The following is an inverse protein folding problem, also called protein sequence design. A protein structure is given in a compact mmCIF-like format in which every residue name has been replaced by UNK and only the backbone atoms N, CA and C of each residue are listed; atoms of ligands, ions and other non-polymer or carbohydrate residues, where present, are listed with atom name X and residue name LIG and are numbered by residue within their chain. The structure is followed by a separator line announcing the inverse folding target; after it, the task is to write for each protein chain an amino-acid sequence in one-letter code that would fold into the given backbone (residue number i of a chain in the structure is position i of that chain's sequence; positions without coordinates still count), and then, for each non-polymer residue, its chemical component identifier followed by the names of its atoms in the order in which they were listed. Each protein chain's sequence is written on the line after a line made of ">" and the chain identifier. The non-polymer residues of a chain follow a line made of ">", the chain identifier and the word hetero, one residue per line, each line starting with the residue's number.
data_IF_921063683187
#
_entry.id   IF_921063683187
#
_cell.length_a   1.000
_cell.length_b   1.000
_cell.length_c   1.000
_cell.angle_alpha   90.00
_cell.angle_beta   90.00
_cell.angle_gamma   90.00
#
_symmetry.space_group_name_H-M   'P 1'
#
loop_
_entity.id
_entity.type
_entity.pdbx_description
1 polymer ?
#
# COMPACT_ATOMS: atom_id res chain seq x y z
N UNK A 1 0.06 -13.37 -57.20
CA UNK A 1 0.43 -14.27 -56.18
C UNK A 1 0.23 -13.04 -55.16
N UNK A 2 -0.68 -13.51 -54.04
CA UNK A 2 -1.49 -12.81 -52.76
C UNK A 2 0.06 -13.27 -51.51
N UNK A 3 0.31 -11.86 -51.41
CA UNK A 3 0.95 -12.30 -49.90
C UNK A 3 0.55 -13.17 -48.59
N UNK A 4 1.32 -14.00 -48.42
CA UNK A 4 0.76 -14.64 -47.41
C UNK A 4 0.52 -13.74 -46.12
N UNK A 5 -0.39 -13.36 -45.82
CA UNK A 5 -0.39 -12.70 -44.49
C UNK A 5 -0.26 -13.39 -43.25
N UNK A 6 1.54 -13.53 -42.34
CA UNK A 6 1.54 -14.30 -41.70
C UNK A 6 0.81 -13.75 -40.25
N UNK A 7 -0.07 -14.54 -40.16
CA UNK A 7 -1.00 -14.46 -38.53
C UNK A 7 0.20 -14.62 -36.98
N UNK A 8 0.58 -13.59 -36.76
CA UNK A 8 1.78 -13.72 -35.59
C UNK A 8 0.21 -13.57 -34.30
N UNK A 9 0.44 -15.34 -33.91
CA UNK A 9 -0.34 -15.34 -32.91
C UNK A 9 -0.03 -14.85 -31.37
N UNK A 10 -0.30 -14.24 -31.39
CA UNK A 10 -0.17 -13.08 -29.64
C UNK A 10 -0.45 -14.28 -28.61
N UNK A 11 0.68 -14.73 -27.67
CA UNK A 11 -0.38 -15.74 -26.30
C UNK A 11 -0.15 -14.57 -25.52
N UNK A 12 -1.35 -14.25 -25.29
CA UNK A 12 -1.69 -13.30 -23.99
C UNK A 12 -1.37 -14.32 -22.97
N UNK A 13 -1.14 -13.24 -22.05
CA UNK A 13 -1.07 -14.18 -20.35
C UNK A 13 -2.59 -14.52 -19.85
N UNK A 14 -2.52 -15.40 -19.88
CA UNK A 14 -3.64 -16.65 -19.57
C UNK A 14 -4.41 -16.25 -18.16
N UNK A 15 -5.94 -15.85 -18.46
CA UNK A 15 -6.59 -15.48 -16.95
C UNK A 15 -5.82 -15.33 -15.37
N UNK A 16 -5.56 -16.71 -15.55
CA UNK A 16 -4.95 -17.04 -14.02
C UNK A 16 -3.97 -16.48 -13.86
N UNK A 17 -3.02 -16.05 -14.93
CA UNK A 17 -1.69 -15.11 -14.51
C UNK A 17 -2.06 -13.71 -14.01
N UNK A 18 -3.01 -13.08 -14.46
CA UNK A 18 -3.62 -11.77 -14.71
C UNK A 18 -3.99 -11.68 -13.32
N UNK A 19 -5.16 -12.87 -12.85
CA UNK A 19 -5.66 -12.83 -11.75
C UNK A 19 -4.40 -12.82 -10.55
N UNK A 20 -3.92 -13.55 -10.59
CA UNK A 20 -2.56 -13.76 -9.88
C UNK A 20 -1.91 -12.55 -9.65
N UNK A 21 -1.11 -12.02 -10.03
CA UNK A 21 -0.56 -10.74 -10.12
C UNK A 21 -1.64 -9.97 -9.46
N UNK A 22 -2.92 -9.82 -10.47
CA UNK A 22 -3.70 -8.72 -9.46
C UNK A 22 -3.51 -8.75 -7.77
N UNK A 23 -3.26 -10.53 -7.68
CA UNK A 23 -3.76 -10.42 -6.22
C UNK A 23 -2.88 -10.26 -5.45
N UNK A 24 -1.36 -10.55 -5.76
CA UNK A 24 -0.49 -10.57 -5.49
C UNK A 24 0.01 -9.06 -4.78
N UNK A 25 -0.11 -8.22 -6.15
CA UNK A 25 -0.57 -6.51 -6.22
C UNK A 25 -1.48 -5.84 -5.21
N UNK A 26 -2.34 -6.37 -4.69
CA UNK A 26 -3.37 -6.32 -4.15
C UNK A 26 -2.96 -6.28 -2.48
N UNK A 27 -2.51 -7.69 -2.40
CA UNK A 27 -1.98 -8.06 -0.92
C UNK A 27 -1.17 -7.30 -0.66
N UNK A 28 0.54 -7.13 -1.44
CA UNK A 28 1.23 -6.19 -0.82
C UNK A 28 0.65 -4.82 -0.82
N UNK A 29 0.06 -4.11 -1.04
CA UNK A 29 -0.46 -2.91 -0.93
C UNK A 29 -1.05 -2.84 0.15
N UNK A 30 -1.88 -3.68 0.14
CA UNK A 30 -3.47 -3.88 1.25
C UNK A 30 -2.39 -3.61 2.09
N UNK A 31 -1.49 -4.76 2.42
CA UNK A 31 -0.81 -4.66 4.00
C UNK A 31 0.17 -3.41 4.11
N UNK A 32 0.83 -3.08 3.16
CA UNK A 32 1.45 -1.80 3.36
C UNK A 32 0.54 -1.08 4.01
N UNK A 33 -0.55 -0.43 3.66
CA UNK A 33 -1.50 0.56 4.49
C UNK A 33 -1.91 -0.21 5.60
N UNK A 34 -2.81 -1.36 5.78
CA UNK A 34 -3.10 -2.17 7.02
C UNK A 34 -1.79 -1.98 7.76
N UNK A 35 -0.46 -1.95 8.01
CA UNK A 35 0.32 -2.16 8.69
C UNK A 35 0.74 -0.53 9.14
N UNK A 36 0.52 0.28 7.96
CA UNK A 36 0.83 2.08 8.76
C UNK A 36 -0.37 2.52 9.18
N UNK A 37 -1.83 1.82 9.18
CA UNK A 37 -3.01 2.82 9.78
C UNK A 37 -2.79 1.68 11.30
N UNK A 38 -2.77 0.75 11.34
CA UNK A 38 -2.48 -0.08 12.79
C UNK A 38 -1.35 0.58 13.62
N UNK A 39 -0.39 0.89 13.17
CA UNK A 39 0.89 1.44 13.59
C UNK A 39 0.53 2.74 14.51
N UNK A 40 -0.69 3.94 13.58
CA UNK A 40 -0.81 4.92 13.84
C UNK A 40 -2.08 4.67 14.82
N UNK A 41 -3.19 3.53 14.69
CA UNK A 41 -4.00 3.82 15.97
C UNK A 41 -3.54 3.09 17.19
N UNK A 42 -2.51 2.54 16.95
CA UNK A 42 -1.23 2.11 18.51
C UNK A 42 -0.74 3.53 19.00
N UNK A 43 -0.43 4.26 18.41
CA UNK A 43 0.39 5.36 19.02
C UNK A 43 -0.40 6.19 19.35
N UNK A 44 -2.29 5.99 18.69
CA UNK A 44 -2.96 7.05 18.90
C UNK A 44 -3.57 6.30 20.80
N UNK A 45 -3.02 4.83 21.29
CA UNK A 45 -3.64 4.21 22.13
C UNK A 45 -5.12 3.71 21.73
N UNK A 46 -5.86 3.36 20.83
CA UNK A 46 -6.60 3.01 20.41
C UNK A 46 -7.53 1.78 20.63
N UNK A 47 -5.80 0.93 20.08
CA UNK A 47 -5.52 -0.50 20.21
C UNK A 47 -5.82 -1.24 21.62
N UNK A 48 -5.86 -0.43 22.63
CA UNK A 48 -4.75 -1.05 24.08
C UNK A 48 -4.10 -1.74 24.41
N UNK A 49 -3.21 -1.42 23.10
CA UNK A 49 -1.56 -2.10 22.98
C UNK A 49 -0.44 -1.23 23.21
N UNK A 50 -0.95 -0.04 23.70
CA UNK A 50 0.21 1.19 23.64
C UNK A 50 1.39 1.32 24.57
N UNK A 51 1.32 0.14 25.53
CA UNK A 51 2.54 0.38 26.57
C UNK A 51 3.53 -1.08 26.30
N UNK A 52 2.63 -1.92 25.94
CA UNK A 52 3.50 -3.39 25.54
C UNK A 52 3.95 -3.71 24.24
N UNK A 53 3.81 -2.96 23.11
CA UNK A 53 3.99 -2.97 21.74
C UNK A 53 5.57 -2.41 21.57
N UNK A 54 5.34 -0.93 22.02
CA UNK A 54 6.74 -0.37 21.98
C UNK A 54 8.00 -1.13 23.03
N UNK A 55 7.70 -1.82 23.92
CA UNK A 55 9.06 -2.83 24.30
C UNK A 55 9.31 -3.93 23.42
N UNK A 56 8.42 -4.40 22.55
CA UNK A 56 8.38 -5.98 21.68
C UNK A 56 9.71 -5.05 20.60
N UNK A 57 9.36 -3.63 20.01
CA UNK A 57 10.34 -3.63 18.66
C UNK A 57 11.49 -2.58 19.13
N UNK A 58 11.39 -2.02 20.50
CA UNK A 58 12.98 -1.95 21.20
C UNK A 58 13.82 -2.67 21.20
N UNK A 59 13.14 -4.15 21.94
CA UNK A 59 14.10 -5.00 22.37
C UNK A 59 14.45 -6.18 20.88
N UNK A 60 13.73 -5.26 19.85
CA UNK A 60 14.51 -6.45 18.60
C UNK A 60 15.59 -5.34 18.20
N UNK A 61 15.72 -4.24 18.39
CA UNK A 61 16.59 -2.93 17.72
C UNK A 61 18.26 -2.90 18.72
N UNK A 62 17.49 -3.62 20.11
CA UNK A 62 18.92 -4.10 21.05
C UNK A 62 19.61 -5.02 20.24
N UNK A 63 18.75 -6.10 20.21
CA UNK A 63 19.39 -7.39 19.69
C UNK A 63 20.58 -7.55 18.30
N UNK A 64 20.81 -6.58 17.79
CA UNK A 64 21.54 -7.03 16.90
C UNK A 64 23.14 -6.79 17.55
N UNK A 65 24.12 -7.45 17.77
CA UNK A 65 25.37 -8.12 17.90
C UNK A 65 26.05 -6.76 17.68
N UNK A 66 26.27 -6.26 18.89
CA UNK A 66 27.58 -5.00 18.37
C UNK A 66 28.81 -5.68 18.02
N UNK A 67 29.05 -5.14 17.22
CA UNK A 67 30.69 -5.67 16.35
C UNK A 67 31.46 -5.43 16.86
N UNK A 68 31.95 -6.74 17.83
CA UNK A 68 33.30 -6.92 18.92
C UNK A 68 34.40 -6.53 18.01
N UNK A 69 35.03 -5.23 18.31
CA UNK A 69 36.30 -5.34 17.69
C UNK A 69 37.22 -3.94 17.60
N UNK A 70 37.23 -3.49 18.94
CA UNK A 70 38.34 -2.59 19.37
C UNK A 70 38.64 -2.82 20.69
N UNK A 71 40.36 -2.49 20.55
CA UNK A 71 41.06 -2.95 21.86
C UNK A 71 40.38 -1.99 22.80
N UNK A 72 41.51 -2.70 24.20
CA UNK A 72 40.45 -1.44 25.65
C UNK A 72 42.20 -0.71 25.70
N UNK A 73 41.57 0.82 25.95
CA UNK A 73 42.39 1.94 25.98
C UNK A 73 41.89 2.30 27.34
N UNK A 74 42.39 1.90 28.24
CA UNK A 74 42.19 2.21 29.93
C UNK A 74 42.30 3.62 30.01
N UNK A 75 41.15 4.07 29.84
CA UNK A 75 40.68 5.68 29.82
C UNK A 75 40.22 5.98 31.83
N UNK A 76 40.52 6.80 31.84
CA UNK A 76 40.23 7.83 33.58
C UNK A 76 38.82 7.46 33.43
N UNK A 77 38.36 7.54 35.02
CA UNK A 77 36.64 7.94 34.78
C UNK A 77 36.46 9.37 34.72
N UNK A 78 35.97 9.06 33.85
CA UNK A 78 35.40 10.74 33.26
C UNK A 78 34.06 10.86 34.37
N UNK A 79 34.26 12.38 34.92
CA UNK A 79 33.23 12.96 36.00
C UNK A 79 31.86 12.57 35.25
N UNK A 80 30.81 12.17 36.09
CA UNK A 80 29.60 11.68 35.61
C UNK A 80 28.91 13.22 35.05
N UNK A 81 28.28 13.50 33.99
CA UNK A 81 27.56 14.87 33.49
C UNK A 81 26.38 15.00 34.06
N UNK A 82 26.53 15.64 35.11
CA UNK A 82 25.46 16.01 35.66
C UNK A 82 24.71 17.17 35.17
N UNK A 83 23.46 16.29 34.70
CA UNK A 83 22.49 16.88 33.64
C UNK A 83 22.04 16.23 32.92
N UNK A 84 21.49 15.23 32.95
CA UNK A 84 20.75 14.19 32.10
C UNK A 84 19.72 15.07 31.91
N UNK A 85 19.65 16.21 30.70
CA UNK A 85 18.71 16.95 30.15
C UNK A 85 17.44 15.72 29.60
N UNK A 86 16.47 15.81 30.39
CA UNK A 86 15.42 15.00 30.32
C UNK A 86 14.92 14.85 28.39
N UNK A 87 15.38 13.96 28.10
CA UNK A 87 15.23 14.03 26.32
C UNK A 87 13.23 13.80 26.42
N UNK A 88 12.99 15.37 26.03
CA UNK A 88 11.45 15.22 25.92
C UNK A 88 11.18 14.32 25.19
N UNK A 89 9.86 13.76 25.79
CA UNK A 89 9.50 12.20 25.60
C UNK A 89 8.93 12.22 24.04
N UNK A 90 9.28 11.20 22.97
CA UNK A 90 8.98 11.19 21.79
C UNK A 90 7.21 11.83 21.30
N UNK A 91 7.13 12.41 20.47
CA UNK A 91 5.99 12.66 19.90
C UNK A 91 5.44 11.61 19.09
N UNK A 92 3.82 11.81 19.82
CA UNK A 92 2.95 10.41 19.61
C UNK A 92 2.43 11.07 18.21
N UNK A 93 1.51 10.21 17.13
CA UNK A 93 0.71 10.39 16.74
C UNK A 93 -0.97 10.59 16.80
N UNK A 94 -1.35 12.03 16.34
CA UNK A 94 -1.08 12.69 15.72
C UNK A 94 0.09 13.96 15.68
N UNK A 95 0.79 14.21 16.75
CA UNK A 95 1.30 15.93 17.08
C UNK A 95 2.54 15.38 16.04
N UNK A 96 3.29 14.41 15.76
CA UNK A 96 4.72 13.86 15.04
C UNK A 96 4.23 14.76 13.83
N UNK A 97 3.25 14.57 13.13
CA UNK A 97 2.48 14.75 11.58
C UNK A 97 2.67 16.42 11.55
N UNK A 98 1.84 17.14 12.70
CA UNK A 98 1.54 18.88 12.49
C UNK A 98 2.62 19.35 12.83
N UNK A 99 3.84 18.69 14.09
CA UNK A 99 5.06 19.16 13.73
C UNK A 99 5.84 19.14 12.34
N UNK A 100 5.83 17.99 11.65
CA UNK A 100 6.12 18.38 10.56
C UNK A 100 5.60 19.44 9.33
N UNK A 101 4.47 19.58 9.67
CA UNK A 101 4.23 20.72 9.12
C UNK A 101 4.13 22.25 9.67
N UNK A 102 4.34 22.34 10.43
CA UNK A 102 4.35 23.53 11.26
C UNK A 102 4.34 24.40 11.05
N UNK A 103 5.69 24.43 10.08
CA UNK A 103 6.35 25.94 9.47
C UNK A 103 6.25 25.79 8.09
N UNK A 104 5.12 25.24 7.32
CA UNK A 104 4.54 25.27 6.10
C UNK A 104 3.33 26.03 6.30
N UNK A 105 2.97 26.60 5.02
CA UNK A 105 1.46 27.42 5.21
C UNK A 105 0.15 26.28 5.11
N UNK A 106 0.39 24.97 4.34
CA UNK A 106 -0.27 23.97 5.12
C UNK A 106 -1.20 23.93 6.53
N UNK A 107 -0.32 24.13 7.69
CA UNK A 107 -0.44 24.33 9.09
C UNK A 107 -0.97 25.86 9.44
N UNK A 108 -0.37 26.93 8.51
CA UNK A 108 -1.00 28.21 9.01
C UNK A 108 -2.30 28.58 8.23
N UNK A 109 -2.61 28.25 6.99
CA UNK A 109 -3.93 28.64 6.32
C UNK A 109 -5.07 27.73 6.22
N UNK A 110 -4.88 26.18 6.10
CA UNK A 110 -5.52 25.15 6.36
C UNK A 110 -4.93 23.88 7.69
N UNK A 111 -4.90 24.25 8.58
CA UNK A 111 -4.73 24.03 10.13
C UNK A 111 -6.32 23.09 10.28
N UNK A 112 -7.70 23.35 10.18
CA UNK A 112 -8.68 22.61 10.61
C UNK A 112 -8.71 21.08 9.50
N UNK A 113 -8.14 22.06 8.94
CA UNK A 113 -7.84 20.65 7.29
C UNK A 113 -7.38 19.38 7.60
N UNK A 114 -5.99 20.10 7.92
CA UNK A 114 -4.85 19.26 8.15
C UNK A 114 -5.30 18.50 9.64
N UNK A 115 -5.79 19.21 10.24
CA UNK A 115 -5.56 18.15 11.41
C UNK A 115 -7.08 17.08 11.43
N UNK A 116 -8.21 17.57 10.69
CA UNK A 116 -9.32 16.45 10.18
C UNK A 116 -8.47 15.88 9.52
N UNK A 117 -7.69 15.48 8.53
CA UNK A 117 -6.85 14.78 7.62
C UNK A 117 -6.37 13.83 8.50
N UNK A 118 -5.27 14.19 9.61
CA UNK A 118 -4.71 13.54 10.52
C UNK A 118 -5.18 12.55 11.17
N UNK A 119 -6.44 13.10 11.54
CA UNK A 119 -7.33 12.04 12.56
C UNK A 119 -7.90 10.90 11.74
N UNK A 120 -8.69 11.22 10.55
CA UNK A 120 -9.00 10.28 9.35
C UNK A 120 -8.30 9.48 8.75
N UNK A 121 -6.95 10.15 8.64
CA UNK A 121 -5.87 9.21 7.58
C UNK A 121 -5.98 7.40 8.06
N UNK A 122 -5.60 7.38 9.80
CA UNK A 122 -5.49 5.95 10.36
C UNK A 122 -6.90 4.90 10.05
N UNK A 123 -7.85 5.56 10.14
CA UNK A 123 -8.84 5.18 9.60
C UNK A 123 -8.89 4.54 8.41
N UNK A 124 -8.78 5.44 7.10
CA UNK A 124 -8.74 5.71 5.65
C UNK A 124 -7.51 4.47 5.34
N UNK A 125 -6.24 3.99 6.19
CA UNK A 125 -5.35 3.41 5.31
C UNK A 125 -5.27 1.85 6.22
N UNK A 126 -6.59 1.84 7.38
CA UNK A 126 -6.75 0.40 8.07
C UNK A 126 -7.43 0.05 7.34
N UNK A 127 -8.94 0.68 6.55
CA UNK A 127 -10.00 0.52 5.64
C UNK A 127 -9.83 0.36 4.27
N UNK A 128 -9.19 0.98 3.79
CA UNK A 128 -8.71 0.85 2.35
C UNK A 128 -7.60 -0.72 2.13
N UNK A 129 -6.41 -0.92 3.11
CA UNK A 129 -5.65 -1.91 3.17
C UNK A 129 -6.25 -3.62 3.22
N UNK A 130 -7.01 -3.07 4.13
CA UNK A 130 -8.35 -4.70 4.44
C UNK A 130 -9.37 -4.90 3.44
N UNK A 131 -10.03 -3.74 2.73
CA UNK A 131 -10.68 -3.67 1.77
C UNK A 131 -9.29 -4.47 0.70
N UNK A 132 -8.10 -3.91 0.34
CA UNK A 132 -7.78 -4.46 -1.28
C UNK A 132 -7.31 -5.92 -0.87
N UNK A 133 -6.58 -6.37 0.68
CA UNK A 133 -6.33 -7.46 1.05
C UNK A 133 -7.47 -9.00 0.93
N UNK A 134 -8.89 -8.30 1.20
CA UNK A 134 -10.19 -9.20 1.09
C UNK A 134 -10.23 -9.56 -0.58
N UNK A 135 -10.23 -8.11 -1.00
CA UNK A 135 -10.42 -8.19 -2.62
C UNK A 135 -11.98 -8.15 -2.80
N UNK A 136 -12.85 -6.78 -1.84
CA UNK A 136 -13.61 -6.46 -1.85
C UNK A 136 -14.14 -5.32 -2.65
N UNK A 137 -14.58 -4.73 -3.50
CA UNK A 137 -15.03 -3.77 -4.07
C UNK A 137 -13.60 -3.36 -4.84
N UNK A 138 -12.99 -3.92 -5.32
CA UNK A 138 -11.43 -3.81 -5.85
C UNK A 138 -11.00 -2.70 -6.64
N UNK A 139 -12.11 -2.28 -7.50
CA UNK A 139 -11.75 -1.52 -8.26
C UNK A 139 -12.21 0.10 -7.39
N UNK A 140 -13.25 0.12 -6.54
CA UNK A 140 -13.19 0.92 -5.87
C UNK A 140 -11.92 1.52 -4.68
N UNK A 141 -11.99 0.45 -4.14
CA UNK A 141 -10.68 0.31 -3.00
C UNK A 141 -9.15 0.70 -3.57
N UNK A 142 -9.21 0.19 -4.82
CA UNK A 142 -7.49 0.75 -5.50
C UNK A 142 -7.78 2.04 -5.95
N UNK A 143 -9.39 2.52 -6.28
CA UNK A 143 -9.37 4.03 -6.18
C UNK A 143 -9.06 5.05 -5.91
N UNK A 144 -9.38 4.38 -4.02
CA UNK A 144 -9.29 4.78 -3.34
C UNK A 144 -8.11 5.15 -2.15
N UNK A 145 -7.30 3.61 -2.66
CA UNK A 145 -5.43 3.80 -2.45
C UNK A 145 -4.95 4.80 -3.44
N UNK A 146 -5.24 4.74 -4.77
CA UNK A 146 -4.87 5.73 -5.06
C UNK A 146 -4.78 6.75 -4.44
N UNK A 147 -5.99 7.83 -4.70
CA UNK A 147 -6.25 8.86 -3.93
C UNK A 147 -5.54 9.52 -2.66
N UNK A 148 -5.28 8.76 -1.68
CA UNK A 148 -4.50 8.33 -0.98
C UNK A 148 -3.31 7.90 -0.84
N UNK A 149 -2.17 7.85 -1.41
CA UNK A 149 -1.45 7.78 -2.24
C UNK A 149 -0.92 9.39 -2.81
N UNK A 150 -1.90 9.46 -3.25
CA UNK A 150 -1.81 10.86 -3.87
C UNK A 150 -1.69 12.25 -3.02
N UNK A 151 -2.84 12.01 -2.10
CA UNK A 151 -2.76 12.81 -0.61
C UNK A 151 -1.20 13.20 -0.08
N UNK A 152 -0.87 11.61 0.41
CA UNK A 152 0.52 11.32 1.01
C UNK A 152 1.73 11.81 0.12
N UNK A 153 1.77 11.32 -1.12
CA UNK A 153 2.72 12.33 -1.94
C UNK A 153 2.33 13.96 -1.96
N UNK A 154 1.65 14.69 -1.83
CA UNK A 154 1.47 15.24 -2.07
C UNK A 154 1.68 16.05 -0.60
N UNK A 155 1.82 15.85 0.30
CA UNK A 155 1.80 15.55 1.64
C UNK A 155 3.69 15.84 1.51
N UNK A 156 4.33 14.90 1.02
CA UNK A 156 6.25 14.50 0.96
C UNK A 156 6.32 15.58 -0.10
N UNK A 157 5.73 16.33 -1.33
CA UNK A 157 5.95 17.09 -2.02
C UNK A 157 5.82 19.04 -1.15
N UNK A 158 5.30 19.06 -0.23
CA UNK A 158 4.99 20.15 0.53
C UNK A 158 5.80 20.13 1.40
N UNK A 159 6.46 18.94 2.24
CA UNK A 159 7.75 18.64 3.11
C UNK A 159 9.10 18.84 2.14
N UNK A 160 8.86 18.65 0.95
CA UNK A 160 10.66 18.67 0.26
C UNK A 160 10.74 17.70 0.56
N UNK A 161 10.55 16.24 0.77
CA UNK A 161 11.27 15.21 1.01
C UNK A 161 11.27 14.55 -0.44
N UNK A 162 12.09 14.62 -1.27
CA UNK A 162 12.20 13.74 -2.67
C UNK A 162 13.19 12.61 -2.69
N UNK A 163 13.35 12.44 -1.25
CA UNK A 163 14.26 10.97 -1.36
C UNK A 163 13.03 10.13 -1.37
N UNK A 164 11.92 10.30 -0.88
CA UNK A 164 10.78 9.30 -0.58
C UNK A 164 10.05 9.14 -2.13
N UNK A 165 10.03 9.79 -3.15
CA UNK A 165 9.75 10.03 -4.49
C UNK A 165 9.21 8.60 -4.99
N UNK A 166 10.49 7.67 -5.20
CA UNK A 166 10.87 6.18 -5.82
C UNK A 166 9.66 5.82 -5.13
N UNK A 167 9.65 5.68 -3.81
CA UNK A 167 9.33 4.20 -3.33
C UNK A 167 7.42 4.88 -3.32
N UNK A 168 6.89 6.02 -3.55
CA UNK A 168 5.69 6.43 -3.38
C UNK A 168 5.27 5.95 -5.12
N UNK A 169 6.29 6.53 -6.06
CA UNK A 169 5.87 6.24 -7.37
C UNK A 169 5.69 4.72 -7.50
N UNK A 170 6.66 4.06 -6.72
CA UNK A 170 6.72 2.23 -7.04
C UNK A 170 4.97 1.94 -6.21
N UNK A 171 4.50 2.45 -5.62
CA UNK A 171 3.36 2.36 -4.80
C UNK A 171 2.54 3.00 -5.85
N UNK A 172 2.22 3.86 -6.45
CA UNK A 172 1.62 4.42 -7.50
C UNK A 172 1.44 3.28 -8.80
N UNK A 173 2.78 2.72 -9.44
CA UNK A 173 2.48 2.11 -10.55
C UNK A 173 1.70 0.54 -10.25
N UNK A 174 2.06 0.39 -8.65
CA UNK A 174 1.72 -0.79 -8.62
C UNK A 174 -0.15 -0.43 -8.48
N UNK A 175 -0.63 0.38 -7.68
CA UNK A 175 -2.06 0.94 -7.84
C UNK A 175 -2.76 0.70 -9.29
N UNK A 176 -1.83 1.61 -10.33
CA UNK A 176 -2.46 1.69 -11.65
C UNK A 176 -2.47 0.42 -11.87
N UNK A 177 -1.35 -0.58 -11.67
CA UNK A 177 -1.24 -2.38 -12.16
C UNK A 177 -2.52 -2.98 -11.61
N UNK A 178 -3.02 -2.55 -10.58
CA UNK A 178 -3.89 -3.38 -9.68
C UNK A 178 -5.33 -2.97 -10.66
N UNK A 179 -5.51 -1.28 -10.77
CA UNK A 179 -7.08 -0.91 -12.25
C UNK A 179 -7.06 -1.36 -13.45
N UNK A 180 -5.61 -1.80 -14.38
CA UNK A 180 -5.39 -2.11 -15.52
C UNK A 180 -5.72 -3.72 -15.24
N UNK A 181 -5.32 -4.82 -14.39
CA UNK A 181 -5.41 -5.83 -13.92
C UNK A 181 -6.66 -6.45 -13.77
N UNK A 182 -7.81 -5.37 -13.27
CA UNK A 182 -9.09 -5.88 -12.91
C UNK A 182 -10.00 -5.03 -13.64
N UNK A 183 -10.11 -5.57 -14.89
CA UNK A 183 -11.55 -5.57 -15.50
C UNK A 183 -12.36 -6.55 -14.40
N UNK A 184 -13.19 -5.93 -14.45
CA UNK A 184 -14.55 -6.25 -13.10
C UNK A 184 -14.69 -8.16 -13.73
N UNK A 185 -14.50 -8.71 -15.10
CA UNK A 185 -15.28 -9.84 -15.49
C UNK A 185 -13.36 -10.85 -15.56
N UNK A 186 -12.66 -10.66 -15.05
CA UNK A 186 -11.29 -11.60 -15.40
C UNK A 186 -10.82 -11.77 -13.84
N UNK A 187 -11.64 -11.06 -12.70
CA UNK A 187 -10.88 -11.08 -11.30
C UNK A 187 -11.31 -12.39 -10.02
N UNK A 188 -11.03 -13.84 -10.81
CA UNK A 188 -11.29 -14.88 -10.60
C UNK A 188 -11.26 -14.96 -8.97
N UNK A 189 -9.96 -14.18 -8.23
CA UNK A 189 -9.25 -14.76 -7.21
C UNK A 189 -9.92 -13.55 -6.09
N UNK A 190 -10.74 -12.77 -6.38
CA UNK A 190 -11.37 -11.54 -5.50
C UNK A 190 -12.96 -12.55 -5.08
N UNK A 191 -12.71 -11.84 -3.92
CA UNK A 191 -13.98 -11.88 -3.32
C UNK A 191 -15.14 -11.48 -4.01
N UNK A 192 -14.63 -10.20 -4.73
CA UNK A 192 -15.72 -10.11 -5.34
C UNK A 192 -16.37 -10.69 -6.75
N UNK A 193 -14.99 -11.24 -7.29
CA UNK A 193 -15.25 -11.98 -8.84
C UNK A 193 -15.92 -13.63 -8.10
N UNK A 194 -15.62 -14.05 -6.97
CA UNK A 194 -16.56 -15.24 -6.07
C UNK A 194 -17.99 -14.70 -5.57
N UNK A 195 -18.13 -13.75 -5.49
CA UNK A 195 -19.75 -12.76 -5.12
C UNK A 195 -20.55 -12.82 -6.67
N UNK A 196 -19.94 -11.55 -6.75
CA UNK A 196 -20.27 -11.22 -8.14
C UNK A 196 -20.24 -12.43 -9.74
N UNK A 197 -19.02 -13.37 -9.62
CA UNK A 197 -19.18 -13.92 -10.52
C UNK A 197 -20.31 -15.55 -10.76
N UNK A 198 -20.78 -15.64 -9.55
CA UNK A 198 -22.07 -16.90 -9.01
C UNK A 198 -22.86 -15.84 -9.38
N UNK A 199 -23.25 -14.72 -9.11
CA UNK A 199 -24.34 -13.72 -9.82
C UNK A 199 -24.31 -13.30 -11.48
N UNK A 200 -23.38 -13.58 -11.96
CA UNK A 200 -23.02 -12.88 -13.53
C UNK A 200 -22.32 -14.23 -14.11
N UNK A 201 -23.02 -15.82 -14.43
CA UNK A 201 -22.32 -16.57 -15.16
C UNK A 201 -22.57 -16.33 -16.67
N UNK A 202 -21.63 -16.25 -16.94
CA UNK A 202 -21.59 -15.73 -18.17
C UNK A 202 -22.04 -16.72 -19.45
N UNK A 203 -22.81 -16.62 -19.71
CA UNK A 203 -23.71 -17.36 -21.18
C UNK A 203 -22.86 -18.34 -21.61
N UNK A 204 -22.25 -19.28 -21.55
CA UNK A 204 -21.49 -19.99 -22.30
C UNK A 204 -21.68 -20.21 -23.54
N UNK A 205 -23.27 -19.73 -23.91
CA UNK A 205 -23.82 -20.66 -25.22
C UNK A 205 -23.57 -19.65 -26.59
N UNK A 206 -22.80 -18.43 -26.17
CA UNK A 206 -22.60 -17.17 -27.42
C UNK A 206 -21.66 -17.51 -28.21
N UNK A 207 -20.10 -17.89 -27.19
CA UNK A 207 -18.67 -18.12 -27.93
C UNK A 207 -18.07 -19.30 -28.79
N UNK A 208 -19.46 -20.24 -28.47
CA UNK A 208 -19.14 -21.24 -29.35
C UNK A 208 -19.77 -20.79 -30.59
N UNK A 209 -20.70 -20.03 -31.10
CA UNK A 209 -21.33 -20.30 -32.38
C UNK A 209 -20.02 -19.11 -33.22
N UNK A 210 -19.37 -18.49 -32.53
CA UNK A 210 -18.36 -17.78 -33.39
C UNK A 210 -17.25 -18.51 -33.71
N UNK A 211 -17.26 -19.99 -33.63
CA UNK A 211 -15.56 -20.48 -33.90
C UNK A 211 -16.41 -21.86 -34.79
N UNK A 212 -17.42 -22.14 -35.05
CA UNK A 212 -18.33 -23.11 -36.26
C UNK A 212 -18.15 -22.38 -37.46
N UNK A 213 -17.05 -21.76 -37.79
CA UNK A 213 -17.56 -20.99 -39.14
C UNK A 213 -17.94 -22.08 -40.32
N UNK A 214 -19.02 -21.99 -41.07
CA UNK A 214 -19.62 -22.77 -41.70
C UNK A 214 -18.96 -23.54 -42.82
N UNK A 215 -18.92 -24.98 -42.77
CA UNK A 215 -17.92 -25.92 -43.78
C UNK A 215 -18.21 -25.19 -44.77
N UNK A 216 -17.67 -24.81 -45.38
CA UNK A 216 -17.89 -23.85 -47.35
C UNK A 216 -17.62 -25.31 -47.73
N UNK A 217 -18.32 -25.76 -48.24
CA UNK A 217 -18.86 -26.94 -49.46
C UNK A 217 -17.43 -26.58 -50.58
N UNK A 218 -16.81 -27.76 -50.54
CA UNK A 218 -15.85 -28.01 -51.96
C UNK A 218 -16.40 -27.88 -52.92
N UNK A 219 -16.34 -27.01 -54.05
CA UNK A 219 -16.76 -26.49 -55.53
C UNK A 219 -16.01 -26.99 -56.21
#
# INVERSE_FOLDING_TARGET
>A
MRPSESIALRREPGHLVRSLSALLLRGALGMIFLVAGLDKLSDMGLLGLGDAGASVVAAQEEALPAVEGAPAGEAAPEPEPEGEDAQPAPLRYPETIRAMFADTWLARELKPMLDLHTALLPYAEVAVGSLLIVGLLTTLSSFAAGLLLLSLLFGLTVLGKGDMYPTMMVYMIADVGILWLSPVTSNYLSLDGLLFGWFWKPREEDYRREYEAPVRPRA
#
